data_IF_769219769690
#
_entry.id   IF_769219769690
#
_cell.length_a   1.000
_cell.length_b   1.000
_cell.length_c   1.000
_cell.angle_alpha   90.00
_cell.angle_beta   90.00
_cell.angle_gamma   90.00
#
_symmetry.space_group_name_H-M   'P 1'
#
loop_
_entity.id
_entity.type
_entity.pdbx_description
1 polymer ?
#
# COMPACT_ATOMS: atom_id res chain seq x y z
N UNK A 1 -8.11 -25.13 -24.58
CA UNK A 1 -7.34 -24.31 -25.95
C UNK A 1 -7.22 -23.08 -25.12
N UNK A 2 -5.50 -23.29 -24.34
CA UNK A 2 -4.54 -22.12 -24.18
C UNK A 2 -3.90 -21.01 -24.76
N UNK A 3 -4.94 -20.18 -25.07
CA UNK A 3 -4.34 -19.19 -25.54
C UNK A 3 -3.21 -18.64 -24.78
N UNK A 4 -2.36 -18.34 -25.64
CA UNK A 4 -0.78 -17.86 -24.91
C UNK A 4 -1.10 -16.43 -25.57
N UNK A 5 -1.15 -15.16 -24.49
CA UNK A 5 -0.86 -13.84 -24.75
C UNK A 5 0.88 -13.57 -24.79
N UNK A 6 0.58 -12.88 -26.22
CA UNK A 6 2.02 -12.72 -26.02
C UNK A 6 2.38 -10.96 -25.97
N UNK A 7 3.42 -10.48 -25.60
CA UNK A 7 4.03 -9.05 -25.96
C UNK A 7 4.41 -9.25 -27.05
N UNK A 8 4.48 -7.37 -27.37
CA UNK A 8 5.23 -7.43 -28.74
C UNK A 8 6.46 -7.60 -29.00
N UNK A 9 6.90 -8.53 -28.77
CA UNK A 9 8.08 -9.00 -28.66
C UNK A 9 8.07 -10.73 -28.58
N UNK A 10 6.72 -10.70 -28.50
CA UNK A 10 6.41 -12.65 -28.55
C UNK A 10 6.85 -13.55 -27.33
N UNK A 11 7.12 -12.53 -26.19
CA UNK A 11 7.21 -13.24 -24.61
C UNK A 11 5.95 -13.28 -24.56
N UNK A 12 5.73 -14.75 -23.57
CA UNK A 12 4.57 -14.94 -22.66
C UNK A 12 4.03 -14.26 -21.67
N UNK A 13 2.56 -13.11 -21.98
CA UNK A 13 2.23 -12.85 -21.10
C UNK A 13 1.31 -13.62 -19.84
N UNK A 14 1.05 -15.04 -20.12
CA UNK A 14 0.47 -16.26 -19.81
C UNK A 14 0.95 -17.39 -19.69
N UNK A 15 1.37 -18.23 -18.67
CA UNK A 15 2.55 -19.16 -18.71
C UNK A 15 1.36 -20.71 -17.86
N UNK A 16 0.43 -19.77 -17.56
CA UNK A 16 -0.58 -20.95 -16.52
C UNK A 16 -0.17 -21.63 -15.33
N UNK A 17 0.08 -22.78 -15.43
CA UNK A 17 0.81 -23.41 -13.99
C UNK A 17 1.55 -23.82 -14.44
N UNK A 18 2.61 -24.08 -14.79
CA UNK A 18 4.17 -23.94 -15.27
C UNK A 18 5.02 -23.77 -14.00
N UNK A 19 5.01 -22.24 -14.25
CA UNK A 19 5.85 -21.75 -12.94
C UNK A 19 4.81 -20.60 -11.99
N UNK A 20 5.33 -20.52 -10.62
CA UNK A 20 4.86 -19.70 -9.90
C UNK A 20 5.82 -18.12 -10.58
N UNK A 21 7.27 -18.57 -10.56
CA UNK A 21 7.64 -17.59 -10.91
C UNK A 21 7.65 -16.53 -11.78
N UNK A 22 7.41 -15.27 -11.60
CA UNK A 22 6.68 -14.59 -13.17
C UNK A 22 7.89 -13.89 -13.88
N UNK A 23 7.85 -14.48 -14.68
CA UNK A 23 8.76 -14.34 -16.09
C UNK A 23 9.25 -12.75 -16.30
N UNK A 24 10.10 -12.35 -16.49
CA UNK A 24 10.65 -10.78 -17.24
C UNK A 24 9.53 -9.97 -17.48
N UNK A 25 9.38 -10.59 -19.13
CA UNK A 25 8.27 -10.05 -19.81
C UNK A 25 7.03 -9.42 -18.83
N UNK A 26 6.97 -10.44 -18.32
CA UNK A 26 5.28 -10.45 -17.58
C UNK A 26 5.26 -9.32 -16.27
N UNK A 27 6.89 -9.58 -15.40
CA UNK A 27 7.24 -8.66 -15.12
C UNK A 27 7.00 -6.60 -15.55
N UNK A 28 7.96 -6.65 -16.69
CA UNK A 28 7.71 -5.61 -17.24
C UNK A 28 6.42 -4.74 -17.95
N UNK A 29 5.80 -5.89 -18.15
CA UNK A 29 4.06 -5.65 -18.23
C UNK A 29 2.85 -4.80 -17.26
N UNK A 30 3.40 -5.89 -16.32
CA UNK A 30 2.82 -5.63 -14.48
C UNK A 30 3.16 -4.21 -14.47
N UNK A 31 4.29 -3.84 -13.91
CA UNK A 31 4.92 -2.75 -13.89
C UNK A 31 4.29 -1.73 -14.85
N UNK A 32 4.59 -1.97 -16.16
CA UNK A 32 3.94 -0.80 -16.88
C UNK A 32 2.26 -0.51 -16.83
N UNK A 33 1.36 -1.36 -16.29
CA UNK A 33 0.20 -1.23 -16.25
C UNK A 33 -0.02 -0.89 -14.46
N UNK A 34 0.87 -1.75 -13.35
CA UNK A 34 0.16 -1.09 -12.21
C UNK A 34 1.01 0.66 -11.91
N UNK A 35 2.05 0.31 -12.71
CA UNK A 35 3.20 1.82 -12.21
C UNK A 35 3.76 1.86 -10.84
N UNK A 36 2.84 1.19 -9.69
CA UNK A 36 3.32 1.07 -8.66
C UNK A 36 2.36 0.25 -7.96
N UNK A 37 2.48 0.43 -6.59
CA UNK A 37 1.64 0.16 -5.52
C UNK A 37 0.36 -0.01 -5.51
N UNK A 38 -0.68 -1.38 -6.11
CA UNK A 38 -2.10 -0.91 -6.04
C UNK A 38 -2.93 -1.27 -4.67
N UNK A 39 -2.02 -1.51 -3.64
CA UNK A 39 -2.74 -1.03 -2.48
C UNK A 39 -3.60 0.51 -2.37
N UNK A 40 -4.90 0.78 -1.75
CA UNK A 40 -5.27 1.64 -1.57
C UNK A 40 -4.30 2.79 -0.79
N UNK A 41 -3.96 3.56 -1.26
CA UNK A 41 -4.19 4.80 -0.52
C UNK A 41 -2.23 4.98 -0.75
N UNK A 42 -1.19 4.10 -1.52
CA UNK A 42 -0.16 3.45 -1.38
C UNK A 42 0.60 4.10 -2.52
N UNK A 43 1.52 5.29 -2.14
CA UNK A 43 2.58 5.86 -3.56
C UNK A 43 4.02 5.11 -3.61
N UNK A 44 3.78 3.84 -3.32
CA UNK A 44 5.15 3.47 -3.27
C UNK A 44 5.36 2.71 -4.85
N UNK A 45 5.95 3.49 -5.58
CA UNK A 45 6.79 3.14 -7.04
C UNK A 45 8.34 2.21 -7.21
N UNK A 46 8.60 1.99 -5.72
CA UNK A 46 9.96 0.94 -5.60
C UNK A 46 10.05 -0.20 -4.97
N UNK A 47 10.56 -1.23 -5.12
CA UNK A 47 10.29 -2.70 -4.67
C UNK A 47 8.76 -2.93 -4.18
N UNK A 48 8.64 -3.28 -5.62
CA UNK A 48 7.05 -3.48 -6.18
C UNK A 48 7.86 -4.63 -6.72
N UNK A 49 6.43 -6.03 -5.97
CA UNK A 49 6.68 -7.24 -6.85
C UNK A 49 5.13 -7.52 -6.97
N UNK A 50 5.42 -8.61 -7.86
CA UNK A 50 3.81 -9.59 -8.27
C UNK A 50 3.08 -9.88 -7.63
N UNK A 51 2.11 -9.89 -6.79
CA UNK A 51 1.43 -10.94 -6.27
C UNK A 51 0.30 -11.34 -6.77
N UNK A 52 0.01 -13.10 -6.99
CA UNK A 52 -1.29 -13.81 -7.59
C UNK A 52 -2.46 -12.87 -5.95
N UNK A 53 -3.39 -12.53 -7.52
CA UNK A 53 -4.82 -12.25 -6.75
C UNK A 53 -5.19 -13.69 -6.07
N UNK A 54 -5.45 -14.89 -7.11
CA UNK A 54 -5.55 -15.98 -6.28
C UNK A 54 -4.59 -16.62 -6.13
N UNK A 55 -4.60 -17.19 -5.44
CA UNK A 55 -3.14 -17.84 -4.86
C UNK A 55 -2.69 -18.81 -5.56
N UNK A 56 -1.54 -19.35 -5.21
CA UNK A 56 -0.72 -20.22 -6.31
C UNK A 56 -1.25 -21.41 -5.99
N UNK A 57 -1.40 -21.51 -4.47
CA UNK A 57 -1.69 -22.28 -3.77
C UNK A 57 -3.17 -23.18 -3.63
N UNK A 58 -4.12 -22.29 -4.58
CA UNK A 58 -5.17 -22.19 -4.50
C UNK A 58 -5.75 -22.64 -5.89
N UNK A 59 -4.86 -22.76 -6.97
CA UNK A 59 -4.88 -22.94 -8.21
C UNK A 59 -4.75 -22.00 -8.83
N UNK A 60 -4.36 -20.63 -8.53
CA UNK A 60 -4.34 -19.70 -9.08
C UNK A 60 -3.19 -19.74 -10.67
N UNK A 61 -3.46 -19.14 -11.85
CA UNK A 61 -2.33 -19.34 -12.43
C UNK A 61 -1.10 -17.97 -12.23
N UNK A 62 0.35 -18.48 -13.25
CA UNK A 62 0.88 -16.82 -13.40
C UNK A 62 0.22 -16.33 -14.75
N UNK A 63 -0.74 -15.31 -14.96
CA UNK A 63 -0.46 -14.71 -15.76
C UNK A 63 -1.50 -13.29 -15.98
N UNK A 64 -0.62 -12.53 -16.54
CA UNK A 64 -1.19 -10.75 -15.90
C UNK A 64 -2.20 -10.67 -15.30
N UNK A 65 -3.50 -10.58 -15.75
CA UNK A 65 -4.95 -10.69 -15.56
C UNK A 65 -4.91 -11.04 -13.87
N UNK A 66 -4.13 -12.61 -13.35
CA UNK A 66 -4.58 -12.55 -11.78
C UNK A 66 -3.13 -12.14 -11.07
N UNK A 67 -2.45 -11.23 -11.80
CA UNK A 67 -1.10 -10.98 -10.82
C UNK A 67 -1.58 -8.96 -10.71
N UNK A 68 -1.30 -8.56 -9.48
CA UNK A 68 -0.69 -7.25 -9.06
C UNK A 68 0.15 -6.73 -8.44
N UNK A 69 0.42 -5.70 -8.91
CA UNK A 69 2.26 -5.25 -8.31
C UNK A 69 1.62 -4.60 -6.26
N UNK A 70 2.55 -4.80 -5.63
CA UNK A 70 2.50 -4.80 -4.36
C UNK A 70 3.72 -4.35 -3.61
N UNK A 71 4.35 -3.39 -3.28
CA UNK A 71 5.40 -2.83 -2.16
C UNK A 71 5.58 -4.16 -1.22
N UNK A 72 6.66 -4.08 -0.95
CA UNK A 72 6.97 -5.03 0.28
C UNK A 72 6.18 -5.03 1.31
N UNK A 73 5.74 -4.01 1.89
CA UNK A 73 4.94 -3.97 3.32
C UNK A 73 3.46 -4.51 2.84
N UNK A 74 3.07 -3.85 1.81
CA UNK A 74 1.60 -4.60 1.63
C UNK A 74 1.36 -5.80 0.79
N UNK A 75 2.53 -6.44 0.59
CA UNK A 75 2.77 -7.76 -0.24
C UNK A 75 2.67 -8.81 0.64
N UNK A 76 3.58 -8.13 2.08
CA UNK A 76 3.43 -8.80 3.87
C UNK A 76 2.38 -8.52 4.19
N UNK A 77 1.20 -7.63 4.36
CA UNK A 77 0.45 -7.52 5.04
C UNK A 77 -0.97 -8.18 3.97
N UNK A 78 -0.92 -8.40 2.96
CA UNK A 78 -1.76 -9.54 2.30
C UNK A 78 -1.61 -11.30 2.63
N UNK A 79 -0.48 -11.27 2.70
CA UNK A 79 -0.42 -12.25 3.19
C UNK A 79 -0.35 -12.94 4.05
N UNK A 80 0.14 -11.84 5.57
CA UNK A 80 0.26 -12.42 7.25
C UNK A 80 -0.56 -11.40 7.75
N UNK A 81 -1.26 -10.44 7.22
CA UNK A 81 -2.26 -8.87 7.65
C UNK A 81 -3.31 -9.54 7.68
N UNK A 82 -3.80 -10.38 7.68
CA UNK A 82 -5.10 -10.58 7.18
C UNK A 82 -6.13 -9.75 6.28
N UNK A 83 -5.59 -9.31 5.46
CA UNK A 83 -5.99 -8.64 3.94
C UNK A 83 -5.94 -9.32 2.73
N UNK A 84 -6.78 -8.92 2.05
CA UNK A 84 -7.33 -10.02 0.61
C UNK A 84 -7.02 -9.29 -0.30
N UNK A 85 -6.61 -9.06 -1.81
CA UNK A 85 -6.62 -8.61 -2.82
C UNK A 85 -8.01 -9.66 -3.86
N UNK A 86 -8.65 -8.84 -4.32
CA UNK A 86 -10.10 -10.10 -4.38
C UNK A 86 -9.88 -9.32 -6.04
N UNK A 87 -10.48 -9.82 -7.10
CA UNK A 87 -10.90 -9.54 -8.43
C UNK A 87 -12.40 -9.77 -8.55
N UNK A 88 -13.31 -8.77 -9.05
CA UNK A 88 -14.53 -8.68 -9.34
C UNK A 88 -14.90 -9.80 -10.51
N UNK A 89 -16.00 -10.17 -10.83
CA UNK A 89 -16.53 -10.35 -11.84
C UNK A 89 -16.58 -9.74 -12.96
N UNK A 90 -16.71 -8.33 -13.10
CA UNK A 90 -16.25 -7.67 -13.88
C UNK A 90 -14.66 -7.33 -14.41
N UNK A 91 -13.79 -7.61 -13.32
CA UNK A 91 -12.16 -7.80 -13.76
C UNK A 91 -11.58 -6.95 -12.48
N UNK A 92 -12.12 -6.03 -12.09
CA UNK A 92 -11.88 -4.57 -11.36
C UNK A 92 -11.30 -5.96 -9.54
N UNK A 93 -9.75 -5.42 -9.44
CA UNK A 93 -8.89 -5.66 -8.26
C UNK A 93 -9.59 -4.31 -7.36
N UNK A 94 -9.70 -5.11 -6.20
CA UNK A 94 -10.06 -4.18 -4.91
C UNK A 94 -9.10 -5.25 -3.65
N UNK A 95 -9.39 -4.32 -2.62
CA UNK A 95 -8.97 -5.00 -1.25
C UNK A 95 -9.95 -5.27 0.02
N UNK A 96 -9.68 -5.88 0.37
CA UNK A 96 -10.69 -5.90 1.45
C UNK A 96 -9.92 -5.82 3.15
N UNK A 97 -10.54 -5.79 4.30
CA UNK A 97 -9.76 -6.10 5.55
C UNK A 97 -9.93 -7.04 6.02
N UNK A 98 -9.22 -7.86 7.33
CA UNK A 98 -9.74 -8.42 8.00
C UNK A 98 -10.93 -8.70 8.45
N UNK A 99 -12.32 -7.82 8.24
CA UNK A 99 -13.97 -7.87 8.33
C UNK A 99 -14.68 -8.11 6.71
N UNK A 100 -13.43 -7.98 5.88
CA UNK A 100 -13.99 -8.36 4.88
C UNK A 100 -14.95 -7.33 4.28
N UNK A 101 -14.77 -6.08 4.60
CA UNK A 101 -14.66 -4.34 4.33
C UNK A 101 -13.93 -4.05 2.97
N UNK A 102 -14.46 -3.84 2.32
CA UNK A 102 -13.85 -3.20 1.01
C UNK A 102 -13.04 -2.13 1.32
N UNK A 103 -11.57 -2.15 1.18
CA UNK A 103 -11.27 -0.62 1.41
C UNK A 103 -11.09 0.39 0.66
N UNK A 104 -11.65 1.36 0.68
CA UNK A 104 -12.34 2.72 -0.49
C UNK A 104 -10.92 2.69 -0.44
N UNK A 105 -10.46 3.57 -1.76
CA UNK A 105 -9.49 4.70 -2.23
C UNK A 105 -9.73 5.91 -1.31
N UNK A 106 -8.89 6.05 -0.38
CA UNK A 106 -8.92 7.43 0.42
C UNK A 106 -8.81 8.37 -0.59
N UNK A 107 -10.10 8.54 -1.14
CA UNK A 107 -9.81 9.82 -1.47
C UNK A 107 -9.20 11.29 -1.05
N UNK A 108 -8.22 11.64 -1.34
CA UNK A 108 -7.33 12.55 -0.59
C UNK A 108 -8.11 13.45 -0.04
N UNK A 109 -8.06 13.93 1.51
CA UNK A 109 -9.23 14.62 1.76
C UNK A 109 -8.26 15.83 0.51
N UNK A 110 -9.38 16.56 0.38
CA UNK A 110 -9.96 17.71 -0.54
C UNK A 110 -8.50 18.36 -0.12
N UNK A 111 -7.76 19.16 -0.96
CA UNK A 111 -6.61 19.99 -0.76
C UNK A 111 -6.70 20.80 0.39
N UNK A 112 -6.79 20.61 1.90
CA UNK A 112 -6.93 21.64 2.86
C UNK A 112 -5.38 22.29 2.78
N UNK A 113 -5.93 23.96 2.98
CA UNK A 113 -5.06 24.80 2.04
C UNK A 113 -4.63 24.79 3.73
N UNK A 114 -2.85 25.25 3.29
CA UNK A 114 -2.01 25.27 4.38
C UNK A 114 -2.63 25.95 5.67
N UNK A 115 -3.31 26.96 5.85
CA UNK A 115 -4.04 28.50 6.40
C UNK A 115 -4.85 27.05 7.35
N UNK A 116 -6.05 26.36 6.74
CA UNK A 116 -6.57 25.49 7.46
C UNK A 116 -6.13 24.53 8.08
N UNK A 117 -4.98 23.72 7.72
CA UNK A 117 -4.38 22.67 8.01
C UNK A 117 -3.64 23.45 9.13
N UNK A 118 -3.02 24.67 9.42
CA UNK A 118 -2.41 25.07 10.10
C UNK A 118 -3.48 25.70 11.72
N UNK A 119 -4.51 26.22 11.14
CA UNK A 119 -5.57 26.48 12.09
C UNK A 119 -6.12 25.53 12.65
N UNK A 120 -6.76 24.09 12.22
CA UNK A 120 -6.82 23.00 12.81
C UNK A 120 -5.68 22.76 13.52
N UNK A 121 -4.56 22.61 13.16
CA UNK A 121 -3.08 22.52 13.96
C UNK A 121 -3.15 23.35 15.53
N UNK A 122 -3.68 24.53 15.46
CA UNK A 122 -3.48 25.50 16.44
C UNK A 122 -4.33 25.04 17.33
N UNK A 123 -5.62 25.24 17.45
CA UNK A 123 -7.37 24.99 17.85
C UNK A 123 -7.07 23.40 18.09
N UNK A 124 -6.08 22.62 17.97
CA UNK A 124 -6.33 20.79 18.30
C UNK A 124 -5.47 20.75 19.40
N UNK A 125 -4.32 21.59 19.40
CA UNK A 125 -2.61 21.86 20.26
C UNK A 125 -2.64 23.02 21.35
N UNK A 126 -3.61 24.43 21.15
CA UNK A 126 -3.90 25.10 22.18
C UNK A 126 -4.20 24.96 23.59
N UNK A 127 -4.90 23.73 23.70
CA UNK A 127 -4.80 23.11 24.81
C UNK A 127 -3.79 22.94 25.70
N UNK A 128 -2.75 22.81 25.16
CA UNK A 128 -1.78 22.14 25.67
C UNK A 128 -0.44 23.35 25.91
N UNK A 129 -0.53 24.65 25.24
CA UNK A 129 0.11 25.82 25.07
C UNK A 129 1.52 25.53 25.12
N UNK A 130 1.52 24.59 24.26
CA UNK A 130 3.40 24.25 23.66
C UNK A 130 3.57 25.60 23.35
N UNK A 131 4.81 25.85 24.18
CA UNK A 131 5.32 26.81 24.02
C UNK A 131 6.32 26.79 22.51
N UNK A 132 6.55 27.53 22.11
CA UNK A 132 6.90 27.32 20.48
C UNK A 132 8.33 27.28 20.98
N UNK A 133 9.10 27.94 21.80
CA UNK A 133 10.44 27.26 22.51
C UNK A 133 10.70 26.09 22.97
N UNK A 134 9.59 25.27 23.31
CA UNK A 134 9.85 23.94 23.99
C UNK A 134 9.64 22.65 22.65
N UNK A 135 8.89 23.05 21.97
CA UNK A 135 9.36 22.05 20.57
C UNK A 135 10.81 22.28 19.70
N UNK A 136 11.27 23.08 20.39
CA UNK A 136 12.46 22.70 19.46
C UNK A 136 13.56 21.47 20.32
N UNK A 137 12.69 20.15 20.02
CA UNK A 137 13.69 19.35 19.84
C UNK A 137 14.94 19.17 19.17
N UNK A 138 15.85 19.25 20.65
CA UNK A 138 17.41 19.44 20.07
C UNK A 138 18.09 18.11 19.71
N UNK A 139 17.71 18.31 18.36
CA UNK A 139 18.35 17.17 17.24
C UNK A 139 19.98 16.96 17.78
N UNK A 140 20.16 16.02 18.27
CA UNK A 140 21.76 15.53 18.51
C UNK A 140 21.72 14.88 17.09
N UNK A 141 23.05 15.21 16.54
CA UNK A 141 23.51 14.39 15.07
C UNK A 141 23.76 13.08 15.20
N UNK A 142 22.32 11.89 15.03
CA UNK A 142 22.72 10.81 15.35
C UNK A 142 21.57 9.76 15.74
N UNK A 143 21.13 10.24 17.10
CA UNK A 143 19.88 9.61 17.51
C UNK A 143 18.76 9.35 16.72
N UNK A 144 18.11 8.23 16.67
CA UNK A 144 17.10 7.85 16.27
C UNK A 144 16.17 8.49 17.02
N UNK A 145 14.85 9.07 16.07
CA UNK A 145 13.49 9.73 17.10
C UNK A 145 12.82 8.27 17.17
N UNK A 146 12.79 8.33 18.59
CA UNK A 146 11.59 7.75 19.60
C UNK A 146 10.30 8.37 18.85
N UNK A 147 9.53 6.92 18.08
CA UNK A 147 8.48 7.54 17.28
C UNK A 147 7.14 7.26 18.80
N UNK A 148 7.80 5.99 19.20
CA UNK A 148 6.76 5.73 20.42
C UNK A 148 6.61 6.79 21.69
N UNK A 149 7.50 7.44 21.82
CA UNK A 149 7.97 8.65 22.89
C UNK A 149 6.84 9.12 22.48
N UNK A 150 7.56 9.63 21.47
CA UNK A 150 6.52 10.87 20.73
C UNK A 150 5.10 11.03 20.59
N UNK A 151 4.47 9.99 20.30
CA UNK A 151 3.40 9.06 20.26
C UNK A 151 2.72 9.51 21.27
N UNK A 152 3.02 8.70 22.59
CA UNK A 152 2.56 8.20 23.87
C UNK A 152 2.37 9.33 24.38
N UNK A 153 3.17 10.52 24.68
CA UNK A 153 3.42 11.82 24.68
C UNK A 153 1.96 12.45 24.17
N UNK A 154 1.46 12.38 22.85
CA UNK A 154 0.62 13.12 21.95
C UNK A 154 -0.82 12.29 22.54
N UNK A 155 -0.82 11.54 22.92
CA UNK A 155 -2.20 10.78 22.70
C UNK A 155 -2.44 9.90 23.83
N UNK A 156 -1.53 10.24 25.29
CA UNK A 156 -2.08 10.06 26.82
C UNK A 156 -2.43 10.97 27.27
N UNK A 157 -4.13 10.38 27.45
CA UNK A 157 -5.15 12.15 28.52
C UNK A 157 -4.61 11.66 29.40
N UNK A 158 -4.14 13.16 30.35
CA UNK A 158 -3.81 12.94 31.73
C UNK A 158 -4.94 12.67 32.37
N UNK A 159 -4.61 11.87 33.52
CA UNK A 159 -5.93 10.90 34.19
C UNK A 159 -6.40 12.11 35.20
N UNK A 160 -7.34 11.28 35.63
CA UNK A 160 -8.28 11.87 36.32
C UNK A 160 -7.75 11.74 38.35
#
# INVERSE_FOLDING_TARGET
>A
MTTIEEDDFGEPLNIGRRSRTIPPAMRRALKARDEGCRFPGCSSHRFCDGHHIVHWRDGGETRLDNLVLLCRHHHRLVHEGGFACVKSDSGEIYFVDQRQQRLEEYASPDPVTIEETLAWMYRRFDKYQLDGDACTAKWYAGDRMDWDCAMIAAFTPEGT
#
